data_IF_351049957065
#
_entry.id   IF_351049957065
#
_cell.length_a   1.000
_cell.length_b   1.000
_cell.length_c   1.000
_cell.angle_alpha   90.00
_cell.angle_beta   90.00
_cell.angle_gamma   90.00
#
_symmetry.space_group_name_H-M   'P 1'
#
loop_
_entity.id
_entity.type
_entity.pdbx_description
1 polymer ?
#
# COMPACT_ATOMS: atom_id res chain seq x y z
N UNK A 1 -18.92 -9.68 10.94
CA UNK A 1 -18.57 -8.78 9.50
C UNK A 1 -18.07 -7.57 9.63
N UNK A 2 -17.03 -7.33 9.39
CA UNK A 2 -15.78 -6.05 9.37
C UNK A 2 -16.22 -5.31 8.43
N UNK A 3 -16.29 -4.31 8.23
CA UNK A 3 -16.09 -3.22 6.93
C UNK A 3 -15.06 -2.59 7.02
N UNK A 4 -14.11 -2.41 5.66
CA UNK A 4 -13.56 -1.42 5.77
C UNK A 4 -13.98 -0.47 4.51
N UNK A 5 -14.21 1.11 5.18
CA UNK A 5 -14.40 2.39 4.49
C UNK A 5 -13.82 3.33 4.15
N UNK A 6 -13.52 3.51 2.66
CA UNK A 6 -12.47 4.92 2.46
C UNK A 6 -13.76 5.98 2.51
N UNK A 7 -13.14 6.93 3.52
CA UNK A 7 -14.73 7.99 3.24
C UNK A 7 -13.37 9.39 2.94
N UNK A 8 -14.19 10.05 2.00
CA UNK A 8 -13.75 11.48 1.45
C UNK A 8 -13.46 12.17 2.34
N UNK A 9 -12.61 12.77 2.71
CA UNK A 9 -11.89 14.17 3.56
C UNK A 9 -11.41 15.64 2.66
N UNK A 10 -11.55 16.48 3.31
CA UNK A 10 -11.00 17.89 2.33
C UNK A 10 -9.89 18.01 2.96
N UNK A 11 -9.09 17.79 3.41
CA UNK A 11 -7.97 17.64 3.62
C UNK A 11 -6.76 16.80 3.11
N UNK A 12 -5.30 17.48 2.66
CA UNK A 12 -4.84 16.18 2.46
C UNK A 12 -3.99 15.64 3.63
N UNK A 13 -3.54 14.36 3.64
CA UNK A 13 -2.57 13.99 4.66
C UNK A 13 -1.36 14.06 4.91
N UNK A 14 -1.36 14.47 6.38
CA UNK A 14 -0.35 15.27 7.14
C UNK A 14 0.91 14.52 7.75
N UNK A 15 0.76 13.54 8.02
CA UNK A 15 0.96 12.23 8.84
C UNK A 15 1.09 10.97 8.45
N UNK A 16 2.04 9.82 8.82
CA UNK A 16 1.59 8.21 8.26
C UNK A 16 0.48 7.83 8.96
N UNK A 17 -0.31 7.04 8.60
CA UNK A 17 -1.32 6.41 8.61
C UNK A 17 -1.13 5.86 9.91
N UNK A 18 -2.15 5.33 11.01
CA UNK A 18 -1.60 4.82 12.10
C UNK A 18 -2.13 3.16 12.32
N UNK A 19 -2.78 3.17 10.69
CA UNK A 19 -3.10 1.89 10.65
C UNK A 19 -1.75 1.06 9.67
N UNK A 20 -1.72 -0.12 9.44
CA UNK A 20 -1.09 -0.52 8.87
C UNK A 20 -1.53 -1.95 7.98
N UNK A 21 -1.98 -1.54 6.73
CA UNK A 21 -2.77 -2.35 5.99
C UNK A 21 -1.86 -3.42 4.82
N UNK A 22 -1.97 -4.83 5.05
CA UNK A 22 -1.07 -5.26 4.27
C UNK A 22 -1.73 -6.63 3.34
N UNK A 23 -1.41 -6.70 2.45
CA UNK A 23 -2.29 -6.84 1.06
C UNK A 23 -1.11 -8.15 0.39
N UNK A 24 -2.35 -9.14 0.40
CA UNK A 24 -1.35 -10.41 0.02
C UNK A 24 -1.96 -10.93 -1.28
N UNK A 25 -1.08 -10.21 -2.17
CA UNK A 25 -1.29 -10.99 -4.53
C UNK A 25 -0.44 -12.02 -4.32
N UNK A 26 -1.47 -13.00 -4.96
CA UNK A 26 -0.55 -13.98 -5.40
C UNK A 26 0.72 -13.65 -5.91
N UNK A 27 0.94 -12.74 -7.15
CA UNK A 27 2.17 -12.64 -8.04
C UNK A 27 2.44 -11.13 -7.38
N UNK A 28 3.18 -10.58 -6.41
CA UNK A 28 3.46 -9.19 -5.79
C UNK A 28 4.04 -8.38 -6.83
N UNK A 29 4.68 -8.84 -8.06
CA UNK A 29 5.56 -7.66 -9.08
C UNK A 29 4.42 -7.44 -10.13
N UNK A 30 3.76 -8.65 -10.89
CA UNK A 30 2.56 -7.97 -11.05
C UNK A 30 1.15 -7.12 -11.02
N UNK A 31 1.31 -7.29 -9.36
CA UNK A 31 0.25 -6.24 -8.73
C UNK A 31 0.53 -5.46 -8.27
N UNK A 32 1.97 -4.91 -7.98
CA UNK A 32 2.64 -4.15 -7.79
C UNK A 32 2.81 -2.69 -9.49
N UNK A 33 2.81 -3.21 -10.49
CA UNK A 33 2.72 -2.65 -12.15
C UNK A 33 1.60 -2.38 -12.50
N UNK A 34 0.50 -3.59 -11.96
CA UNK A 34 -1.09 -3.03 -11.80
C UNK A 34 -1.62 -1.88 -11.23
N UNK A 35 -0.89 -2.00 -9.59
CA UNK A 35 -1.18 -0.60 -9.12
C UNK A 35 -1.03 0.93 -9.33
N UNK A 36 0.64 0.84 -10.08
CA UNK A 36 1.26 1.73 -10.58
C UNK A 36 0.66 2.04 -11.77
N UNK A 37 -0.08 0.96 -12.34
CA UNK A 37 -0.93 1.68 -13.55
C UNK A 37 -2.17 2.32 -13.41
N UNK A 38 -2.62 2.33 -11.75
CA UNK A 38 -3.82 2.66 -11.22
C UNK A 38 -3.21 4.52 -10.75
N UNK A 39 -2.24 4.72 -10.54
CA UNK A 39 -1.29 6.13 -9.96
C UNK A 39 -1.37 5.75 -8.70
N UNK A 40 -1.00 4.01 -8.01
CA UNK A 40 -0.31 3.94 -7.11
C UNK A 40 1.09 4.47 -7.21
N UNK A 41 2.01 4.33 -5.96
CA UNK A 41 3.72 4.74 -6.27
C UNK A 41 4.24 3.55 -4.68
N UNK A 42 5.51 3.34 -5.19
CA UNK A 42 6.22 2.81 -4.36
C UNK A 42 6.65 3.93 -3.10
N UNK A 43 6.75 3.42 -2.21
CA UNK A 43 7.16 4.23 -0.94
C UNK A 43 8.13 3.52 -0.50
N UNK A 44 9.56 4.38 0.05
CA UNK A 44 10.73 3.47 0.96
C UNK A 44 10.24 4.30 2.06
N UNK A 45 10.02 3.45 3.25
CA UNK A 45 10.10 4.10 4.56
C UNK A 45 11.21 3.78 5.52
N UNK A 46 12.10 3.39 4.51
CA UNK A 46 13.48 2.90 5.17
C UNK A 46 13.35 1.25 5.86
N UNK A 47 12.58 0.51 4.95
CA UNK A 47 12.38 -0.99 4.66
C UNK A 47 13.76 -1.79 4.37
N UNK A 48 14.63 -1.44 3.17
CA UNK A 48 16.09 -2.16 3.43
C UNK A 48 15.27 -3.07 2.02
N UNK A 49 16.10 -4.48 2.06
CA UNK A 49 15.88 -5.52 1.86
C UNK A 49 14.82 -6.67 1.93
N UNK A 50 13.76 -5.96 2.56
CA UNK A 50 13.07 -6.47 2.99
C UNK A 50 11.72 -6.63 1.58
N UNK A 51 11.31 -8.64 1.73
CA UNK A 51 10.43 -8.89 0.98
C UNK A 51 9.23 -8.47 0.50
N UNK A 52 8.93 -7.35 1.05
CA UNK A 52 7.19 -6.44 1.51
C UNK A 52 7.34 -5.67 0.85
N UNK A 53 6.85 -4.93 -0.58
CA UNK A 53 6.67 -3.59 -1.00
C UNK A 53 5.85 -2.55 -0.08
N UNK A 54 6.25 -1.40 0.12
CA UNK A 54 5.28 -0.63 0.61
C UNK A 54 4.63 0.14 -1.05
N UNK A 55 3.45 0.36 -1.21
CA UNK A 55 2.80 1.58 -1.47
C UNK A 55 2.04 2.51 -1.15
N UNK A 56 1.89 3.66 -1.85
CA UNK A 56 0.50 4.65 -1.60
C UNK A 56 -0.43 4.54 -2.51
N UNK A 57 -1.76 5.03 -2.34
CA UNK A 57 -2.86 4.68 -3.12
C UNK A 57 -2.38 6.80 -3.51
N UNK A 58 -2.78 7.17 -5.12
CA UNK A 58 -2.92 8.60 -5.25
C UNK A 58 -3.03 9.35 -4.10
N UNK A 59 -4.13 9.50 -2.89
CA UNK A 59 -4.50 10.20 -1.92
C UNK A 59 -3.17 10.20 -0.94
N UNK A 60 -1.89 8.87 -1.07
CA UNK A 60 -1.36 8.98 -0.31
C UNK A 60 -0.92 8.20 1.03
N UNK A 61 -2.14 7.57 1.14
CA UNK A 61 -2.37 6.40 1.50
C UNK A 61 -1.58 4.86 1.90
N UNK A 62 -0.66 4.84 2.97
CA UNK A 62 0.07 3.79 2.60
C UNK A 62 -0.49 2.37 3.12
N UNK A 63 -0.12 1.02 2.29
CA UNK A 63 0.03 -0.36 2.53
C UNK A 63 0.77 -1.02 2.18
N UNK A 64 1.29 -2.27 2.82
CA UNK A 64 2.25 -2.94 2.22
C UNK A 64 0.85 -4.32 1.46
N UNK A 65 2.27 -4.53 0.18
CA UNK A 65 2.09 -5.94 -0.77
C UNK A 65 3.02 -6.68 -0.26
N UNK A 66 2.81 -7.76 0.65
CA UNK A 66 3.44 -8.80 0.85
C UNK A 66 3.61 -10.10 -0.19
N UNK A 67 4.99 -10.70 -0.38
CA UNK A 67 4.74 -11.85 -1.29
C UNK A 67 4.75 -12.88 -0.70
N UNK A 68 4.49 -13.90 -0.97
CA UNK A 68 4.27 -15.14 -0.59
C UNK A 68 5.37 -15.85 0.62
N UNK A 69 5.59 -15.72 2.09
CA UNK A 69 6.39 -16.36 1.90
C UNK A 69 6.97 -18.08 1.91
N UNK A 70 7.54 -18.37 0.95
CA UNK A 70 7.69 -19.53 0.48
C UNK A 70 8.07 -20.69 1.89
#
# INVERSE_FOLDING_TARGET
MTLLLFLRVPEAKTVKNRIHLDLRPQEQAAEVERLESLGAFTVDVGQGEETWVVMADPEGNEFCGSGELT
#
